data_IF_815358037102
#
_entry.id   IF_815358037102
#
_cell.length_a   1.000
_cell.length_b   1.000
_cell.length_c   1.000
_cell.angle_alpha   90.00
_cell.angle_beta   90.00
_cell.angle_gamma   90.00
#
_symmetry.space_group_name_H-M   'P 1'
#
loop_
_entity.id
_entity.type
_entity.pdbx_description
1 polymer ?
#
# COMPACT_ATOMS: atom_id res chain seq x y z
N UNK A 1 -48.45 -19.81 18.84
CA UNK A 1 -47.37 -20.37 18.35
C UNK A 1 -47.29 -19.63 16.98
N UNK A 2 -47.72 -19.30 16.37
CA UNK A 2 -47.96 -18.23 14.65
C UNK A 2 -46.50 -17.39 15.19
N UNK A 3 -46.91 -16.43 15.80
CA UNK A 3 -46.71 -15.53 16.33
C UNK A 3 -45.35 -15.03 16.48
N UNK A 4 -44.48 -16.30 17.20
CA UNK A 4 -43.62 -16.50 17.68
C UNK A 4 -42.41 -17.41 16.57
N UNK A 5 -43.21 -18.50 15.66
CA UNK A 5 -42.29 -18.77 14.35
C UNK A 5 -42.27 -17.65 13.82
N UNK A 6 -42.60 -16.60 13.13
CA UNK A 6 -42.80 -15.26 12.71
C UNK A 6 -41.40 -14.51 12.68
N UNK A 7 -40.83 -14.10 14.70
CA UNK A 7 -40.08 -13.33 14.97
C UNK A 7 -39.42 -14.30 14.60
N UNK A 8 -39.10 -15.40 14.88
CA UNK A 8 -37.65 -15.87 14.83
C UNK A 8 -36.99 -16.41 13.43
N UNK A 9 -38.16 -16.42 12.34
CA UNK A 9 -37.62 -16.59 10.78
C UNK A 9 -37.18 -15.14 10.84
N UNK A 10 -37.93 -14.31 10.87
CA UNK A 10 -37.06 -12.51 10.72
C UNK A 10 -36.06 -12.51 11.39
N UNK A 11 -35.88 -12.44 13.02
CA UNK A 11 -34.63 -12.76 13.42
C UNK A 11 -33.46 -13.41 12.86
N UNK A 12 -33.43 -14.73 11.79
CA UNK A 12 -32.19 -15.32 11.50
C UNK A 12 -31.81 -15.15 10.25
N UNK A 13 -33.46 -14.62 9.33
CA UNK A 13 -32.94 -13.73 7.72
C UNK A 13 -31.80 -12.56 8.31
N UNK A 14 -32.83 -11.52 9.37
CA UNK A 14 -31.52 -10.34 9.42
C UNK A 14 -29.67 -10.64 10.03
N UNK A 15 -29.87 -12.09 10.38
CA UNK A 15 -28.28 -12.04 10.73
C UNK A 15 -27.87 -12.78 9.70
N UNK A 16 -28.93 -13.63 8.30
CA UNK A 16 -27.77 -14.55 7.55
C UNK A 16 -27.77 -13.25 6.30
N UNK A 17 -28.87 -12.02 6.64
CA UNK A 17 -28.06 -10.42 5.69
C UNK A 17 -26.71 -9.69 6.40
N UNK A 18 -26.79 -9.48 7.24
CA UNK A 18 -25.90 -8.82 8.51
C UNK A 18 -24.35 -9.76 7.80
N UNK A 19 -24.59 -11.06 7.70
CA UNK A 19 -23.57 -11.69 7.55
C UNK A 19 -22.62 -11.92 6.24
N UNK A 20 -23.75 -11.89 5.55
CA UNK A 20 -23.71 -11.71 3.86
C UNK A 20 -22.99 -10.13 3.38
N UNK A 21 -23.56 -9.28 4.10
CA UNK A 21 -22.98 -8.08 4.05
C UNK A 21 -21.71 -7.84 4.34
N UNK A 22 -20.94 -8.63 5.52
CA UNK A 22 -19.92 -8.56 6.39
C UNK A 22 -18.89 -9.21 5.41
N UNK A 23 -19.53 -10.43 5.51
CA UNK A 23 -18.26 -11.17 3.77
C UNK A 23 -18.04 -10.64 2.52
N UNK A 24 -18.61 -9.62 2.31
CA UNK A 24 -18.49 -8.83 1.10
C UNK A 24 -17.57 -7.74 0.86
N UNK A 25 -17.13 -7.27 2.34
CA UNK A 25 -16.16 -6.30 2.99
C UNK A 25 -14.64 -6.98 2.32
N UNK A 26 -14.67 -6.99 1.52
CA UNK A 26 -13.23 -7.54 0.85
C UNK A 26 -12.39 -6.69 1.13
N UNK A 27 -10.90 -6.09 2.30
CA UNK A 27 -9.90 -4.95 2.27
C UNK A 27 -9.61 -5.16 0.64
N UNK A 28 -9.66 -4.16 0.09
CA UNK A 28 -9.14 -3.81 -0.85
C UNK A 28 -7.64 -4.52 0.07
N UNK A 29 -6.52 -4.52 -1.26
CA UNK A 29 -5.18 -4.57 -0.90
C UNK A 29 -4.61 -3.42 -1.21
N UNK A 30 -3.64 -3.35 -1.26
CA UNK A 30 -2.92 -2.40 -1.87
C UNK A 30 -1.50 -2.73 -3.12
N UNK A 31 -1.22 -1.58 -3.55
CA UNK A 31 0.33 -2.08 -4.37
C UNK A 31 1.12 -2.86 -3.10
N UNK A 32 1.71 -3.74 -3.22
CA UNK A 32 2.52 -4.19 -2.47
C UNK A 32 3.95 -3.80 -1.91
N UNK A 33 3.76 -3.95 -0.69
CA UNK A 33 4.84 -3.17 0.31
C UNK A 33 6.18 -4.40 0.18
N UNK A 34 5.99 -5.86 -0.77
CA UNK A 34 7.00 -6.77 -0.95
C UNK A 34 6.38 -7.66 0.07
N UNK A 35 5.52 -7.02 1.33
CA UNK A 35 5.34 -7.75 2.46
C UNK A 35 5.29 -7.16 3.63
N UNK A 36 5.18 -7.99 4.96
CA UNK A 36 5.92 -6.99 5.98
C UNK A 36 6.91 -7.10 6.66
N UNK A 37 7.96 -6.80 6.71
CA UNK A 37 9.44 -6.68 7.08
C UNK A 37 9.83 -7.24 8.48
N UNK A 38 10.11 -8.18 8.63
CA UNK A 38 10.57 -8.94 10.01
C UNK A 38 11.58 -7.57 10.38
N UNK A 39 12.33 -7.15 9.63
CA UNK A 39 13.53 -6.10 9.41
C UNK A 39 13.43 -4.81 9.11
N UNK A 40 13.59 -4.03 9.95
CA UNK A 40 13.34 -2.43 9.35
C UNK A 40 14.49 -2.03 8.73
N UNK A 41 15.04 -2.26 8.79
CA UNK A 41 16.58 -1.89 8.28
C UNK A 41 17.03 -2.83 6.67
N UNK A 42 16.49 -3.58 6.76
CA UNK A 42 16.18 -4.79 5.45
C UNK A 42 14.62 -5.00 4.83
N UNK A 43 14.18 -4.16 4.37
CA UNK A 43 12.83 -3.68 4.39
C UNK A 43 12.82 -4.87 2.82
N UNK A 44 12.03 -5.74 2.82
CA UNK A 44 10.99 -6.42 1.73
C UNK A 44 10.44 -5.34 1.14
N UNK A 45 11.27 -5.53 -0.69
CA UNK A 45 11.01 -4.84 -1.27
C UNK A 45 9.78 -5.03 -2.60
N UNK A 46 8.83 -3.91 -2.43
CA UNK A 46 8.00 -4.02 -3.06
C UNK A 46 7.70 -3.16 -4.16
N UNK A 47 5.92 -3.00 -4.79
CA UNK A 47 5.94 -1.79 -5.79
C UNK A 47 5.42 -0.52 -5.16
N UNK A 48 5.79 -0.21 -4.14
CA UNK A 48 5.62 1.11 -2.80
C UNK A 48 7.00 1.34 -3.77
N UNK A 49 7.50 0.69 -2.85
CA UNK A 49 9.32 1.23 -2.78
C UNK A 49 9.64 1.13 -3.70
N UNK A 50 9.23 0.38 -5.18
CA UNK A 50 9.82 0.76 -6.05
C UNK A 50 9.39 2.00 -6.71
N UNK A 51 8.17 2.54 -6.66
CA UNK A 51 7.43 4.15 -6.87
C UNK A 51 8.45 4.93 -6.19
N UNK A 52 8.41 4.78 -4.74
CA UNK A 52 9.16 5.75 -3.82
C UNK A 52 10.61 5.84 -3.79
N UNK A 53 11.10 4.60 -4.35
CA UNK A 53 12.64 4.91 -4.66
C UNK A 53 13.06 5.50 -6.09
N UNK A 54 12.44 5.45 -6.90
CA UNK A 54 12.53 5.68 -8.69
C UNK A 54 12.14 7.25 -8.35
N UNK A 55 11.29 7.77 -7.45
CA UNK A 55 10.81 9.24 -7.41
C UNK A 55 11.87 10.03 -7.03
N UNK A 56 12.87 9.07 -6.44
CA UNK A 56 14.37 9.90 -5.61
C UNK A 56 14.81 10.41 -6.96
N UNK A 57 14.88 9.70 -7.73
CA UNK A 57 15.74 9.79 -9.19
C UNK A 57 15.59 10.99 -9.55
N UNK A 58 14.68 11.65 -9.62
CA UNK A 58 13.90 13.02 -10.31
C UNK A 58 14.28 14.40 -9.43
N UNK A 59 14.51 14.14 -8.09
CA UNK A 59 15.14 14.86 -7.09
C UNK A 59 16.09 15.09 -6.94
N UNK A 60 16.85 17.07 -7.00
CA UNK A 60 18.13 17.07 -6.62
C UNK A 60 18.84 16.22 -5.64
N UNK A 61 20.04 16.39 -5.63
CA UNK A 61 21.22 15.63 -4.09
C UNK A 61 20.73 16.53 -2.93
N UNK A 62 20.43 17.73 -3.23
CA UNK A 62 20.45 18.63 -2.09
C UNK A 62 18.91 17.70 -1.07
N UNK A 63 17.80 18.14 -1.95
CA UNK A 63 16.18 17.60 -1.64
C UNK A 63 16.02 16.13 -1.00
N UNK A 64 16.49 15.33 -1.27
CA UNK A 64 16.70 14.09 -0.99
C UNK A 64 17.72 13.46 -0.03
N UNK A 65 18.95 14.06 0.13
CA UNK A 65 20.22 13.09 0.77
C UNK A 65 19.63 12.95 2.44
N UNK A 66 18.81 13.32 2.88
CA UNK A 66 18.02 13.03 3.90
C UNK A 66 17.62 11.60 4.09
N UNK A 67 16.66 11.49 3.07
CA UNK A 67 15.95 10.45 2.76
C UNK A 67 16.93 9.05 2.44
N UNK A 68 18.25 9.31 1.25
CA UNK A 68 19.02 8.33 0.53
C UNK A 68 19.88 8.40 2.01
N UNK A 69 20.49 8.99 3.09
CA UNK A 69 21.12 8.15 4.35
C UNK A 69 20.46 7.71 4.94
N UNK A 70 19.16 7.49 4.99
CA UNK A 70 17.99 6.48 5.72
C UNK A 70 17.03 6.06 4.33
N UNK A 71 17.92 5.25 3.65
CA UNK A 71 17.12 4.67 2.70
C UNK A 71 16.11 3.01 2.67
N UNK A 72 16.38 2.42 3.42
CA UNK A 72 15.75 1.75 4.53
C UNK A 72 14.78 1.90 5.10
N UNK A 73 15.01 3.02 5.79
CA UNK A 73 13.63 3.97 7.15
C UNK A 73 12.68 3.75 6.02
N UNK A 74 12.83 4.67 4.96
CA UNK A 74 11.97 5.47 3.76
C UNK A 74 11.37 4.66 3.02
N UNK A 75 12.04 2.92 3.18
CA UNK A 75 11.19 2.17 2.49
C UNK A 75 10.38 0.97 3.21
N UNK A 76 10.79 0.87 4.08
CA UNK A 76 10.12 0.62 5.27
C UNK A 76 8.83 1.43 6.13
N UNK A 77 9.02 2.90 5.60
CA UNK A 77 7.81 3.74 5.55
C UNK A 77 6.55 3.02 4.74
N UNK A 78 6.89 2.56 3.91
CA UNK A 78 5.78 2.49 2.29
C UNK A 78 5.08 1.34 3.46
N UNK A 79 5.34 0.42 3.77
CA UNK A 79 4.65 -0.69 4.24
C UNK A 79 4.06 -0.34 5.62
N UNK A 80 4.20 1.17 6.04
CA UNK A 80 3.21 1.09 7.60
C UNK A 80 1.71 1.30 7.84
N UNK A 81 1.05 1.99 6.87
CA UNK A 81 -0.14 1.82 6.14
C UNK A 81 -1.25 0.95 6.16
N UNK A 82 -0.48 -0.22 5.27
CA UNK A 82 -0.99 -1.38 5.52
C UNK A 82 -0.53 -2.50 6.58
N UNK A 83 1.13 -2.37 7.62
CA UNK A 83 0.71 -3.06 8.52
C UNK A 83 -0.13 -2.54 9.69
N UNK A 84 -0.61 -3.91 10.33
CA UNK A 84 -1.47 -3.72 11.17
C UNK A 84 -1.14 -3.22 12.46
N UNK A 85 -1.85 -1.53 13.15
CA UNK A 85 -1.35 -1.22 14.27
C UNK A 85 -0.91 -2.26 15.30
N UNK A 86 -1.33 -3.37 15.69
CA UNK A 86 -0.55 -4.30 16.70
C UNK A 86 0.45 -4.75 16.45
N UNK A 87 0.66 -4.76 15.28
CA UNK A 87 2.49 -5.15 14.69
C UNK A 87 3.06 -3.57 14.30
N UNK A 88 2.80 -2.65 15.01
CA UNK A 88 3.40 -1.29 14.92
C UNK A 88 3.57 -0.56 13.50
N UNK A 89 2.70 -0.89 12.37
CA UNK A 89 2.11 -0.33 11.74
C UNK A 89 1.51 0.90 12.07
N UNK A 90 0.16 2.20 10.74
CA UNK A 90 -0.51 2.96 10.68
C UNK A 90 -1.95 1.93 11.13
N UNK A 91 -2.12 0.68 9.95
CA UNK A 91 -2.84 -0.26 10.02
C UNK A 91 -4.10 0.50 9.25
N UNK A 92 -4.26 1.06 8.27
CA UNK A 92 -5.85 1.98 8.46
C UNK A 92 -6.28 1.82 6.80
N UNK A 93 -6.71 0.37 6.52
CA UNK A 93 -6.47 0.11 5.22
C UNK A 93 -7.69 0.24 4.78
N UNK A 94 -9.03 0.55 5.34
CA UNK A 94 -10.08 1.39 4.56
C UNK A 94 -9.85 2.94 4.35
N UNK A 95 -8.65 3.28 4.09
CA UNK A 95 -8.52 4.84 3.80
C UNK A 95 -7.27 4.99 2.88
N UNK A 96 -7.39 4.01 2.09
CA UNK A 96 -6.35 3.96 0.67
C UNK A 96 -6.69 3.95 -0.30
N UNK A 97 -7.93 4.91 -0.43
CA UNK A 97 -9.33 5.32 -1.78
C UNK A 97 -9.16 6.72 -1.96
N UNK A 98 -9.64 7.18 -3.10
CA UNK A 98 -10.04 7.99 -3.72
C UNK A 98 -11.47 8.10 -4.29
N UNK A 99 -12.73 8.40 -4.52
CA UNK A 99 -13.32 8.16 -5.34
C UNK A 99 -14.24 9.50 -5.52
N UNK A 100 -14.42 9.66 -7.04
CA UNK A 100 -15.60 10.70 -7.79
C UNK A 100 -16.91 10.44 -7.62
N UNK A 101 -17.67 10.91 -8.04
CA UNK A 101 -18.88 10.75 -8.80
C UNK A 101 -18.63 10.64 -10.28
N UNK A 102 -20.00 10.06 -11.23
CA UNK A 102 -20.17 9.90 -12.42
C UNK A 102 -20.16 11.47 -13.36
N UNK A 103 -20.29 12.51 -12.50
CA UNK A 103 -19.84 13.75 -12.63
C UNK A 103 -18.57 14.14 -12.70
N UNK A 104 -17.89 13.82 -12.04
CA UNK A 104 -16.32 14.41 -11.81
C UNK A 104 -16.43 14.91 -10.29
N UNK A 105 -17.41 15.04 -9.55
CA UNK A 105 -17.10 15.48 -7.94
C UNK A 105 -16.14 14.91 -7.50
N UNK A 106 -15.36 15.19 -6.57
CA UNK A 106 -14.79 14.53 -5.20
C UNK A 106 -16.29 14.22 -4.42
N UNK A 107 -15.80 12.84 -4.01
CA UNK A 107 -16.94 12.16 -2.98
C UNK A 107 -16.40 11.30 -1.86
N UNK A 108 -14.93 11.05 -1.87
CA UNK A 108 -14.38 10.96 -0.63
C UNK A 108 -12.91 10.62 -1.58
N UNK A 109 -12.39 10.93 -0.13
CA UNK A 109 -11.02 11.63 -0.15
C UNK A 109 -10.33 11.33 1.01
N UNK A 110 -9.91 10.31 1.37
CA UNK A 110 -9.70 9.64 2.56
C UNK A 110 -8.37 9.52 2.19
N UNK A 111 -7.98 8.70 1.60
CA UNK A 111 -6.20 8.77 0.79
C UNK A 111 -5.35 10.01 0.34
N UNK A 112 -5.57 10.59 0.52
CA UNK A 112 -5.42 12.84 -0.15
C UNK A 112 -5.60 13.03 1.29
N UNK A 113 -6.37 12.81 2.16
CA UNK A 113 -5.98 13.25 3.94
C UNK A 113 -4.80 12.68 4.52
N UNK A 114 -4.59 11.44 4.37
CA UNK A 114 -3.80 10.39 4.85
C UNK A 114 -2.78 11.08 4.45
N UNK A 115 -2.31 11.60 3.01
CA UNK A 115 -1.51 11.99 2.64
C UNK A 115 -0.97 13.41 2.92
N UNK A 116 -1.69 13.71 2.88
CA UNK A 116 -1.69 15.50 3.71
C UNK A 116 -1.35 15.36 4.97
N UNK A 117 -2.15 14.56 5.81
CA UNK A 117 -1.37 14.61 7.20
C UNK A 117 0.00 13.85 7.42
N UNK A 118 0.63 12.79 6.81
CA UNK A 118 1.84 12.27 6.82
C UNK A 118 2.78 13.44 6.27
N UNK A 119 2.75 14.28 5.14
CA UNK A 119 3.09 15.09 4.12
C UNK A 119 3.91 16.04 5.95
N UNK A 120 2.52 16.26 6.64
CA UNK A 120 2.61 17.64 7.90
C UNK A 120 3.90 17.07 8.45
N UNK A 121 3.44 15.70 9.18
CA UNK A 121 4.46 15.20 10.32
C UNK A 121 5.86 15.02 9.54
N UNK A 122 6.14 14.40 8.39
CA UNK A 122 7.02 14.36 8.04
C UNK A 122 7.96 15.73 7.53
N UNK A 123 7.47 16.87 7.23
CA UNK A 123 7.99 18.85 7.61
C UNK A 123 7.77 19.03 8.66
N UNK A 124 7.51 18.65 9.99
CA UNK A 124 7.60 18.71 10.90
C UNK A 124 9.13 18.21 11.66
N UNK A 125 9.14 16.38 11.31
CA UNK A 125 10.29 16.15 11.48
C UNK A 125 11.52 16.52 10.75
N UNK A 126 11.56 16.33 9.67
CA UNK A 126 12.24 17.47 8.70
C UNK A 126 13.07 18.70 9.59
N UNK A 127 11.91 19.90 9.83
CA UNK A 127 12.25 21.25 10.31
C UNK A 127 13.06 21.32 11.53
N UNK A 128 12.58 19.61 12.77
CA UNK A 128 13.26 19.34 13.34
C UNK A 128 14.55 18.74 13.54
N UNK A 129 15.17 18.08 12.40
CA UNK A 129 16.66 17.93 11.75
C UNK A 129 16.52 16.39 12.45
N UNK A 130 14.78 15.89 12.55
CA UNK A 130 14.89 14.42 12.42
C UNK A 130 14.75 13.48 11.35
N UNK A 131 16.07 13.06 10.49
CA UNK A 131 15.73 13.19 9.49
C UNK A 131 15.10 11.19 9.32
N UNK A 132 15.47 10.62 10.31
CA UNK A 132 14.81 9.09 10.29
C UNK A 132 13.69 9.12 10.68
N UNK A 133 12.86 9.97 11.78
CA UNK A 133 11.60 9.94 11.55
C UNK A 133 10.72 10.64 10.45
N UNK A 134 11.63 11.35 9.90
CA UNK A 134 11.32 12.65 8.12
C UNK A 134 11.25 11.65 6.96
N UNK A 135 12.09 10.40 7.15
CA UNK A 135 12.17 9.82 5.85
C UNK A 135 11.14 8.65 6.01
N UNK A 136 11.10 8.24 7.39
CA UNK A 136 10.00 7.34 7.56
C UNK A 136 8.51 7.38 6.96
N UNK A 137 8.21 8.82 7.51
CA UNK A 137 6.88 9.79 7.59
C UNK A 137 6.84 9.66 6.23
N UNK A 138 7.67 9.86 5.18
CA UNK A 138 8.09 10.47 3.52
C UNK A 138 7.48 9.07 3.30
N UNK A 139 8.01 7.75 3.88
CA UNK A 139 7.50 6.26 3.13
C UNK A 139 6.03 6.30 3.24
N UNK A 140 5.27 6.16 3.99
CA UNK A 140 4.06 6.54 4.25
C UNK A 140 2.88 7.37 3.77
N UNK A 141 3.89 8.92 3.46
CA UNK A 141 3.35 9.57 2.37
C UNK A 141 3.31 9.46 0.88
N UNK A 142 4.39 8.24 0.52
CA UNK A 142 4.32 8.08 -1.04
C UNK A 142 2.94 6.69 -0.68
N UNK A 143 2.61 5.96 0.19
CA UNK A 143 2.16 4.80 0.09
C UNK A 143 0.60 5.63 -0.54
N UNK A 144 0.81 6.40 0.64
CA UNK A 144 -1.39 6.86 0.07
C UNK A 144 -0.88 7.16 -1.07
N UNK A 145 -0.02 7.88 -1.37
CA UNK A 145 0.26 8.65 -3.13
C UNK A 145 0.18 7.43 -4.27
N UNK A 146 1.10 6.19 -4.05
CA UNK A 146 1.16 5.60 -5.14
C UNK A 146 -0.57 4.55 -5.25
N UNK A 147 -1.32 4.50 -4.20
CA UNK A 147 -2.40 3.49 -3.77
C UNK A 147 -3.19 3.74 -5.18
N UNK A 148 -3.56 5.01 -5.14
CA UNK A 148 -4.74 5.74 -6.03
C UNK A 148 -4.01 5.71 -7.60
N UNK A 149 -3.01 5.34 -7.69
CA UNK A 149 -2.47 5.08 -8.89
C UNK A 149 -2.98 3.86 -9.34
N UNK A 150 -3.83 2.49 -9.05
CA UNK A 150 -4.00 1.28 -8.99
C UNK A 150 -5.40 1.43 -8.97
N UNK A 151 -5.93 0.96 -10.26
CA UNK A 151 -7.30 0.97 -10.76
C UNK A 151 -8.78 0.79 -9.81
N UNK A 152 -8.30 -0.25 -8.33
CA UNK A 152 -8.65 -0.89 -7.67
C UNK A 152 -9.05 -0.23 -7.17
N UNK A 153 -8.35 0.76 -6.53
CA UNK A 153 -7.95 2.17 -5.19
C UNK A 153 -9.09 3.47 -5.49
N UNK A 154 -9.51 3.20 -6.56
CA UNK A 154 -10.71 4.03 -7.33
C UNK A 154 -11.97 3.43 -7.54
N UNK A 155 -12.23 2.67 -7.40
CA UNK A 155 -13.32 1.75 -7.49
C UNK A 155 -13.77 1.15 -6.19
N UNK A 156 -15.01 1.09 -6.14
CA UNK A 156 -15.71 0.47 -4.89
C UNK A 156 -17.24 0.24 -5.30
N UNK A 157 -17.98 -0.66 -4.30
CA UNK A 157 -19.43 -0.78 -3.77
C UNK A 157 -20.25 0.60 -4.06
N UNK A 158 -19.78 1.55 -3.25
CA UNK A 158 -20.83 2.94 -3.31
C UNK A 158 -20.21 3.82 -4.91
N UNK A 159 -19.63 3.28 -5.76
CA UNK A 159 -18.70 4.11 -6.19
C UNK A 159 -20.11 3.89 -8.03
N UNK A 160 -20.05 5.05 -8.82
CA UNK A 160 -21.12 4.62 -10.11
C UNK A 160 -20.57 3.65 -11.02
N UNK A 161 -19.19 3.21 -10.81
CA UNK A 161 -18.50 2.34 -11.34
C UNK A 161 -18.47 0.40 -10.74
N UNK A 162 -19.32 0.52 -9.17
CA UNK A 162 -19.18 -0.50 -8.98
C UNK A 162 -17.80 -0.72 -7.92
N UNK A 163 -17.50 -1.89 -7.17
CA UNK A 163 -16.43 -3.08 -6.95
C UNK A 163 -15.65 -3.21 -8.01
N UNK A 164 -14.36 -3.35 -8.37
CA UNK A 164 -13.58 -4.21 -9.00
C UNK A 164 -13.57 -5.44 -9.37
N UNK A 165 -13.54 -5.98 -10.13
CA UNK A 165 -13.10 -7.35 -10.31
C UNK A 165 -11.42 -8.08 -9.82
N UNK A 166 -10.81 -7.58 -10.88
CA UNK A 166 -9.41 -7.64 -11.05
C UNK A 166 -8.18 -7.13 -10.10
N UNK A 167 -8.60 -6.99 -8.77
CA UNK A 167 -7.58 -6.33 -7.92
C UNK A 167 -6.54 -7.44 -6.89
N UNK A 168 -6.68 -8.50 -6.73
CA UNK A 168 -5.67 -9.39 -6.47
C UNK A 168 -4.86 -9.57 -7.36
N UNK A 169 -5.34 -10.21 -8.55
CA UNK A 169 -4.24 -10.60 -9.83
C UNK A 169 -3.99 -9.33 -10.19
N UNK A 170 -4.57 -8.22 -10.35
CA UNK A 170 -3.18 -7.01 -10.63
C UNK A 170 -2.47 -7.06 -9.93
N UNK A 171 -2.08 -6.67 -8.58
CA UNK A 171 -1.16 -6.19 -7.75
C UNK A 171 -0.71 -7.32 -7.54
N UNK A 172 -0.25 -8.61 -7.97
CA UNK A 172 0.17 -9.67 -7.30
C UNK A 172 0.97 -9.78 -9.11
N UNK A 173 0.35 -9.46 -10.11
CA UNK A 173 1.24 -9.37 -11.69
C UNK A 173 2.32 -8.46 -11.55
N UNK A 174 1.84 -7.56 -11.11
CA UNK A 174 2.94 -6.09 -11.48
C UNK A 174 3.70 -6.45 -9.88
N UNK A 175 3.73 -6.43 -8.52
CA UNK A 175 4.44 -6.95 -7.24
C UNK A 175 5.98 -8.27 -7.91
N UNK A 176 5.63 -9.30 -8.16
CA UNK A 176 6.05 -10.46 -8.42
C UNK A 176 7.19 -9.77 -9.99
N UNK A 177 7.02 -8.37 -10.33
CA UNK A 177 8.21 -7.62 -10.86
C UNK A 177 8.79 -6.67 -10.50
N UNK A 178 7.97 -6.39 -9.75
CA UNK A 178 8.48 -4.96 -8.52
C UNK A 178 9.30 -5.41 -7.52
N UNK A 179 10.28 -6.92 -7.70
CA UNK A 179 10.76 -6.84 -6.27
C UNK A 179 12.33 -7.04 -5.88
N UNK A 180 12.35 -5.84 -6.92
CA UNK A 180 13.69 -4.97 -6.84
C UNK A 180 13.34 -3.39 -7.77
N UNK A 181 14.44 -2.46 -7.33
CA UNK A 181 14.92 -0.58 -7.81
C UNK A 181 15.00 -1.56 -9.15
N UNK A 182 15.46 -2.54 -10.08
CA UNK A 182 15.30 -3.13 -11.50
C UNK A 182 13.98 -4.09 -11.52
N UNK A 183 13.54 -3.04 -12.42
CA UNK A 183 12.14 -4.09 -13.12
C UNK A 183 11.87 -3.69 -14.56
N UNK A 184 11.08 -4.84 -15.21
CA UNK A 184 10.31 -4.51 -16.59
C UNK A 184 9.94 -3.31 -16.46
N UNK A 185 9.22 -2.61 -15.47
CA UNK A 185 8.29 -1.60 -15.53
C UNK A 185 9.13 -0.45 -15.78
N UNK A 186 10.70 -0.48 -15.23
CA UNK A 186 11.52 0.87 -15.32
C UNK A 186 11.55 1.02 -17.20
N UNK A 187 10.72 0.69 -18.14
CA UNK A 187 10.82 0.66 -19.45
C UNK A 187 9.85 2.29 -19.46
N UNK A 188 8.37 2.01 -18.90
CA UNK A 188 7.78 3.25 -18.71
C UNK A 188 8.41 4.38 -18.23
N UNK A 189 9.17 4.21 -17.19
CA UNK A 189 9.61 5.59 -15.84
C UNK A 189 10.19 6.45 -17.39
N UNK A 190 9.30 8.15 -16.86
CA UNK A 190 9.72 9.10 -18.17
C UNK A 190 9.36 10.20 -16.85
N UNK A 191 10.46 10.88 -16.62
CA UNK A 191 10.56 11.89 -15.57
C UNK A 191 9.53 13.32 -16.96
N UNK A 192 8.82 13.71 -16.40
CA UNK A 192 8.21 14.98 -17.18
C UNK A 192 9.13 16.40 -17.48
N UNK A 193 10.21 16.56 -16.51
CA UNK A 193 10.92 17.19 -17.09
C UNK A 193 11.33 18.68 -16.27
N UNK A 194 10.08 18.71 -15.17
CA UNK A 194 10.04 19.39 -14.38
C UNK A 194 9.41 18.81 -12.94
N UNK A 195 10.02 19.54 -11.85
CA UNK A 195 9.61 19.67 -10.34
C UNK A 195 8.73 20.80 -10.26
N UNK A 196 7.67 20.47 -9.53
CA UNK A 196 6.81 21.86 -9.11
C UNK A 196 6.15 21.90 -8.16
N UNK A 197 5.76 22.57 -6.98
CA UNK A 197 5.60 22.55 -5.95
C UNK A 197 4.10 21.99 -6.06
N UNK A 198 3.76 21.11 -5.13
CA UNK A 198 2.51 20.42 -5.20
C UNK A 198 2.35 19.77 -3.92
N UNK A 199 0.87 20.63 -3.32
CA UNK A 199 0.62 19.56 -1.97
C UNK A 199 0.15 18.33 -2.29
N UNK A 200 0.88 17.34 -1.43
CA UNK A 200 0.36 16.06 -1.00
C UNK A 200 -1.33 16.01 -1.33
N UNK A 201 -2.30 16.56 -0.81
CA UNK A 201 -3.34 16.12 -0.79
C UNK A 201 -3.84 15.92 -2.60
N UNK A 202 -3.18 17.58 -3.18
CA UNK A 202 -3.49 17.76 -4.80
C UNK A 202 -3.21 16.42 -5.55
N UNK A 203 -1.46 16.04 -5.43
CA UNK A 203 -1.06 15.20 -6.14
C UNK A 203 -1.88 14.24 -6.13
N UNK A 204 -2.22 13.48 -4.50
CA UNK A 204 -3.49 12.26 -4.46
C UNK A 204 -4.51 12.13 -5.57
N UNK A 205 -5.44 13.30 -5.34
CA UNK A 205 -6.84 13.99 -5.99
C UNK A 205 -6.68 13.99 -7.76
N UNK A 206 -5.63 14.60 -7.66
CA UNK A 206 -5.18 14.38 -9.40
C UNK A 206 -4.72 13.40 -9.62
N UNK A 207 -3.80 12.49 -9.51
CA UNK A 207 -3.66 11.04 -9.72
C UNK A 207 -4.83 9.80 -9.89
N UNK A 208 -5.97 10.04 -8.81
CA UNK A 208 -6.58 9.68 -8.57
C UNK A 208 -7.70 9.91 -9.28
N UNK A 209 -8.03 10.92 -9.68
CA UNK A 209 -8.72 11.79 -11.13
C UNK A 209 -8.16 11.06 -12.58
N UNK A 210 -6.80 10.99 -12.43
CA UNK A 210 -6.14 10.38 -13.79
C UNK A 210 -7.01 8.88 -14.19
N UNK A 211 -6.92 8.13 -12.93
CA UNK A 211 -7.30 6.31 -12.79
C UNK A 211 -8.71 6.29 -12.74
N UNK A 212 -9.14 7.05 -12.42
CA UNK A 212 -11.03 7.29 -12.79
C UNK A 212 -11.04 6.96 -14.03
N UNK A 213 -10.89 8.29 -14.69
CA UNK A 213 -11.03 8.94 -16.05
C UNK A 213 -10.35 8.46 -17.14
N UNK A 214 -9.06 8.39 -16.67
CA UNK A 214 -8.00 7.63 -17.78
C UNK A 214 -7.17 8.88 -18.42
N UNK A 215 -7.71 9.88 -17.84
CA UNK A 215 -6.70 11.12 -17.92
C UNK A 215 -6.73 11.19 -19.80
N UNK A 216 -5.59 11.77 -20.04
CA UNK A 216 -5.46 11.78 -21.79
C UNK A 216 -5.47 10.61 -22.75
N UNK A 217 -5.30 9.34 -21.92
CA UNK A 217 -5.58 8.09 -22.87
C UNK A 217 -6.65 7.56 -22.95
N UNK A 218 -7.67 8.46 -21.95
CA UNK A 218 -9.12 7.93 -21.30
C UNK A 218 -9.38 6.57 -21.61
N UNK A 219 -8.27 5.90 -20.74
CA UNK A 219 -8.33 4.47 -20.53
C UNK A 219 -8.81 4.56 -19.21
N UNK A 220 -9.75 4.62 -18.73
CA UNK A 220 -10.73 4.71 -17.42
C UNK A 220 -10.58 3.25 -16.49
N UNK A 221 -10.49 3.19 -15.03
CA UNK A 221 -10.58 2.39 -14.39
C UNK A 221 -11.20 1.35 -14.89
N UNK A 222 -12.83 1.54 -15.27
CA UNK A 222 -13.84 0.54 -15.68
C UNK A 222 -12.99 0.08 -16.54
N UNK A 223 -12.29 0.43 -17.85
CA UNK A 223 -11.97 0.36 -18.86
C UNK A 223 -10.68 -1.04 -18.05
N UNK A 224 -9.81 -0.63 -17.32
CA UNK A 224 -8.89 -1.50 -17.09
C UNK A 224 -9.72 -2.57 -16.27
N UNK A 225 -10.27 -2.60 -15.68
CA UNK A 225 -11.08 -3.80 -15.31
C UNK A 225 -11.54 -4.75 -16.11
N UNK A 226 -12.51 -4.06 -16.86
CA UNK A 226 -13.19 -4.82 -18.19
C UNK A 226 -12.13 -5.42 -19.40
N UNK A 227 -11.19 -5.24 -19.47
CA UNK A 227 -9.91 -5.23 -20.38
C UNK A 227 -8.63 -6.11 -20.10
N UNK A 228 -8.84 -6.51 -18.53
CA UNK A 228 -7.46 -7.08 -17.84
C UNK A 228 -7.14 -8.11 -18.77
N UNK A 229 -5.95 -8.16 -19.38
CA UNK A 229 -5.49 -8.20 -20.14
C UNK A 229 -4.06 -8.17 -19.75
N UNK A 230 -3.06 -8.45 -19.74
CA UNK A 230 -1.45 -8.82 -19.21
C UNK A 230 -0.99 -8.45 -20.97
N UNK A 231 -2.02 -9.32 -21.82
CA UNK A 231 -0.74 -10.16 -23.43
C UNK A 231 -1.20 -8.42 -24.23
N UNK A 232 -2.43 -7.53 -23.86
CA UNK A 232 -2.19 -6.30 -24.77
C UNK A 232 -1.59 -5.44 -24.05
N UNK A 233 -0.89 -4.65 -25.33
CA UNK A 233 0.08 -3.72 -24.91
C UNK A 233 -0.47 -2.48 -24.59
N UNK A 234 -1.85 -2.50 -24.98
CA UNK A 234 -2.70 -1.05 -24.52
C UNK A 234 -3.45 -1.50 -22.94
N UNK A 235 -3.39 -2.51 -22.12
CA UNK A 235 -3.25 -3.23 -20.95
C UNK A 235 -2.45 -2.52 -19.88
N UNK A 236 -0.71 -3.27 -20.40
CA UNK A 236 0.07 -3.21 -19.98
C UNK A 236 1.09 -1.72 -19.99
N UNK A 237 0.64 -0.84 -21.11
CA UNK A 237 1.14 0.43 -21.11
C UNK A 237 0.23 0.98 -20.35
N UNK A 238 -1.32 1.15 -20.26
CA UNK A 238 -1.83 1.93 -19.00
C UNK A 238 -1.81 1.66 -18.03
N UNK A 239 -1.43 0.44 -17.21
CA UNK A 239 -0.62 0.24 -16.22
C UNK A 239 0.70 1.07 -16.20
N UNK A 240 1.63 0.50 -16.68
CA UNK A 240 2.96 1.68 -17.05
C UNK A 240 3.29 2.99 -16.79
N UNK A 241 1.97 3.51 -17.43
CA UNK A 241 1.58 5.32 -17.37
C UNK A 241 1.14 5.31 -16.05
N UNK A 242 -0.09 4.90 -15.48
CA UNK A 242 0.20 4.82 -13.83
C UNK A 242 1.09 4.87 -13.10
N UNK A 243 2.33 3.88 -13.09
CA UNK A 243 3.56 4.34 -12.07
C UNK A 243 3.77 5.30 -12.68
N UNK A 244 4.06 5.46 -13.71
CA UNK A 244 5.15 6.60 -14.39
C UNK A 244 4.42 7.74 -13.50
N UNK A 245 3.34 8.19 -13.53
CA UNK A 245 2.26 9.38 -12.99
C UNK A 245 2.39 9.28 -11.38
N UNK A 246 2.31 8.05 -10.67
CA UNK A 246 2.69 8.06 -9.57
C UNK A 246 4.19 8.35 -8.98
N UNK A 247 5.07 7.74 -9.74
CA UNK A 247 6.55 8.28 -10.06
C UNK A 247 7.19 9.59 -9.68
N UNK A 248 6.20 10.70 -10.71
CA UNK A 248 6.56 12.36 -10.92
C UNK A 248 5.62 12.53 -10.01
N UNK A 249 4.48 12.21 -9.38
CA UNK A 249 3.82 12.94 -8.44
C UNK A 249 4.18 12.64 -7.08
N UNK A 250 5.11 11.33 -7.25
CA UNK A 250 5.70 11.64 -5.74
C UNK A 250 6.95 12.26 -5.62
N UNK A 251 7.68 12.67 -6.44
CA UNK A 251 8.95 13.44 -6.91
C UNK A 251 8.31 14.88 -6.42
N UNK A 252 7.43 15.36 -6.90
CA UNK A 252 7.37 17.04 -7.18
C UNK A 252 6.18 17.37 -5.70
N UNK A 253 5.69 16.06 -4.28
CA UNK A 253 5.20 16.19 -3.25
C UNK A 253 6.81 16.38 -2.46
N UNK A 254 7.63 15.39 -2.83
CA UNK A 254 8.79 15.74 -1.72
C UNK A 254 9.64 16.49 -2.41
N UNK A 255 9.83 17.17 -3.78
CA UNK A 255 10.57 18.68 -3.87
C UNK A 255 9.27 19.45 -2.95
N UNK A 256 8.81 19.65 -3.20
CA UNK A 256 7.42 20.02 -2.22
C UNK A 256 7.75 20.15 -0.52
N UNK A 257 8.26 19.41 -0.16
CA UNK A 257 8.26 18.71 1.30
C UNK A 257 9.75 19.58 1.56
N UNK A 258 11.14 19.04 0.66
CA UNK A 258 12.18 20.04 1.40
C UNK A 258 12.32 21.31 0.64
N UNK A 259 11.49 21.97 -0.73
CA UNK A 259 11.24 23.22 -0.51
C UNK A 259 10.60 24.23 0.89
N UNK A 260 9.39 23.37 1.40
CA UNK A 260 8.69 23.69 2.40
C UNK A 260 9.54 23.51 3.76
N UNK A 261 10.86 23.17 4.23
CA UNK A 261 11.69 22.72 4.80
C UNK A 261 12.56 24.16 5.00
N UNK A 262 12.48 24.21 3.96
CA UNK A 262 14.23 25.57 3.63
C UNK A 262 15.18 24.55 3.34
N UNK A 263 16.51 25.22 3.57
CA UNK A 263 17.77 25.10 3.34
C UNK A 263 17.81 23.69 4.75
N UNK A 264 17.83 22.27 4.04
CA UNK A 264 18.31 21.51 5.17
C UNK A 264 19.77 21.52 5.02
N UNK A 265 20.02 22.29 6.60
CA UNK A 265 21.24 22.68 7.16
C UNK A 265 22.68 20.57 7.16
N UNK A 266 22.85 21.05 5.96
CA UNK A 266 23.99 19.66 5.59
C UNK A 266 24.90 20.44 6.83
N UNK A 267 24.37 19.74 7.84
CA UNK A 267 26.04 19.37 8.65
C UNK A 267 27.23 18.43 7.99
N UNK A 268 27.53 19.12 7.20
CA UNK A 268 28.73 19.02 6.28
C UNK A 268 29.44 18.57 7.95
N UNK A 269 29.82 16.83 7.95
CA UNK A 269 30.50 16.00 8.94
C UNK A 269 31.57 17.43 9.70
N UNK A 270 31.53 17.85 10.49
CA UNK A 270 33.02 18.90 10.81
C UNK A 270 33.66 17.39 10.95
N UNK A 271 34.63 17.54 10.12
CA UNK A 271 35.90 16.87 9.79
C UNK A 271 36.73 16.80 11.36
N UNK A 272 36.81 16.25 12.24
CA UNK A 272 37.61 16.47 13.65
C UNK A 272 38.47 16.21 12.90
N UNK A 273 39.66 16.47 13.13
CA UNK A 273 41.03 16.66 12.23
C UNK A 273 41.99 15.52 13.20
N UNK A 274 41.97 14.34 11.88
CA UNK A 274 42.33 13.03 12.32
C UNK A 274 43.78 13.47 13.08
N UNK A 275 43.54 13.33 14.38
CA UNK A 275 44.94 13.62 14.49
C UNK A 275 46.17 11.84 14.30
N UNK A 276 47.06 12.00 13.08
CA UNK A 276 47.59 11.42 12.36
C UNK A 276 48.53 10.73 13.57
N UNK A 277 48.39 9.89 14.47
CA UNK A 277 49.01 8.57 15.16
C UNK A 277 49.76 7.72 14.13
N UNK A 278 50.77 8.13 13.87
CA UNK A 278 51.97 7.41 13.06
C UNK A 278 51.79 6.03 14.15
N UNK A 279 51.69 4.95 13.58
CA UNK A 279 51.50 3.13 14.09
C UNK A 279 53.03 2.71 13.23
N UNK A 280 53.90 1.96 13.68
CA UNK A 280 54.73 1.53 12.85
C UNK A 280 54.01 0.33 11.75
N UNK A 281 54.47 0.33 10.60
CA UNK A 281 54.64 -0.85 9.62
C UNK A 281 54.36 -2.01 9.92
N UNK A 282 53.21 -3.17 9.39
CA UNK A 282 53.25 -4.44 9.46
C UNK A 282 53.98 -4.81 8.30
N UNK A 283 54.82 -6.21 8.04
CA UNK A 283 55.06 -7.03 7.32
C UNK A 283 54.09 -7.34 6.73
N UNK A 284 54.32 -7.61 5.40
CA UNK A 284 53.41 -8.29 4.22
C UNK A 284 53.43 -9.89 4.38
N UNK A 285 52.27 -10.59 4.79
CA UNK A 285 52.17 -12.10 4.74
C UNK A 285 51.40 -12.05 3.13
N UNK A 286 51.64 -12.77 2.26
CA UNK A 286 50.62 -13.45 1.37
C UNK A 286 50.02 -14.74 1.68
N UNK A 287 48.44 -14.99 1.44
CA UNK A 287 48.25 -15.99 0.42
C UNK A 287 46.83 -16.60 0.93
N UNK A 288 46.11 -16.97 -0.44
CA UNK A 288 44.67 -16.64 -1.34
C UNK A 288 43.98 -17.42 -0.11
N UNK A 289 42.61 -17.39 -0.91
CA UNK A 289 41.34 -18.66 -1.46
C UNK A 289 40.16 -18.46 0.00
N UNK A 290 39.11 -17.77 -1.23
CA UNK A 290 37.65 -18.44 -1.36
C UNK A 290 36.65 -17.40 -1.48
N UNK A 291 35.92 -17.79 -2.03
CA UNK A 291 34.64 -17.12 -2.57
C UNK A 291 33.60 -17.89 -2.30
N UNK A 292 33.18 -17.77 -1.14
CA UNK A 292 31.40 -18.25 -1.29
C UNK A 292 30.40 -18.23 -1.98
N UNK A 293 30.46 -18.80 -3.21
CA UNK A 293 28.71 -18.31 -3.62
C UNK A 293 28.06 -18.93 -3.02
N UNK A 294 26.92 -18.18 -2.62
CA UNK A 294 25.72 -17.86 -2.15
C UNK A 294 24.50 -19.05 -2.63
N UNK A 295 23.88 -20.32 -2.55
CA UNK A 295 23.07 -20.90 -3.03
C UNK A 295 22.14 -20.40 -2.01
N UNK A 296 20.95 -19.12 -2.14
CA UNK A 296 19.68 -18.81 -2.02
C UNK A 296 19.07 -20.00 -2.41
N UNK A 297 18.62 -21.01 -1.48
CA UNK A 297 17.18 -21.97 -1.41
C UNK A 297 15.96 -20.81 -1.64
N UNK A 298 14.80 -21.07 -1.96
CA UNK A 298 13.86 -20.30 -2.45
C UNK A 298 13.45 -20.71 -0.42
N UNK A 299 13.28 -19.46 -0.04
CA UNK A 299 12.50 -19.14 1.63
C UNK A 299 10.66 -19.85 0.73
N UNK A 300 10.49 -20.38 1.78
CA UNK A 300 8.91 -20.73 1.68
C UNK A 300 7.94 -19.66 2.38
N UNK A 301 7.31 -18.89 1.99
CA UNK A 301 6.58 -17.95 2.53
C UNK A 301 6.09 -18.65 3.67
N UNK A 302 5.62 -18.10 4.86
CA UNK A 302 4.99 -18.61 5.78
C UNK A 302 3.73 -18.23 5.12
N UNK A 303 2.50 -18.72 5.03
CA UNK A 303 1.56 -18.96 4.58
C UNK A 303 0.59 -18.84 6.18
N UNK A 304 0.03 -17.32 6.24
CA UNK A 304 -0.15 -16.61 7.30
C UNK A 304 -1.09 -17.50 7.50
N UNK A 305 -1.98 -18.32 8.60
CA UNK A 305 -3.15 -18.98 8.30
C UNK A 305 -4.16 -17.94 7.61
N UNK A 306 -4.39 -17.82 6.72
CA UNK A 306 -6.11 -17.44 6.31
C UNK A 306 -7.18 -18.29 7.35
N UNK A 307 -8.04 -17.19 7.67
CA UNK A 307 -8.72 -17.46 8.74
C UNK A 307 -9.74 -17.79 7.73
N UNK A 308 -9.88 -19.24 7.47
CA UNK A 308 -10.75 -19.47 6.44
C UNK A 308 -12.25 -19.43 6.19
N UNK A 309 -12.71 -18.46 5.10
CA UNK A 309 -14.40 -17.82 5.44
C UNK A 309 -14.90 -19.81 5.84
N UNK A 310 -14.29 -20.55 5.45
CA UNK A 310 -14.72 -21.91 6.09
C UNK A 310 -14.87 -21.85 7.43
N UNK A 311 -14.23 -21.35 8.05
CA UNK A 311 -14.44 -21.34 9.48
C UNK A 311 -15.34 -20.81 10.43
N UNK A 312 -15.38 -19.23 10.12
CA UNK A 312 -16.47 -18.47 10.32
C UNK A 312 -18.18 -19.07 9.33
N UNK A 313 -17.72 -19.41 8.21
CA UNK A 313 -19.33 -20.80 7.50
C UNK A 313 -19.45 -21.63 8.47
N UNK A 314 -18.61 -22.88 8.88
CA UNK A 314 -18.78 -23.62 9.77
C UNK A 314 -19.29 -23.62 10.94
N UNK A 315 -18.99 -22.25 11.70
CA UNK A 315 -19.31 -21.62 13.17
C UNK A 315 -20.53 -21.47 13.09
N UNK A 316 -20.89 -20.18 11.75
CA UNK A 316 -22.71 -19.88 11.46
C UNK A 316 -23.18 -21.30 11.17
N UNK A 317 -22.90 -22.18 10.65
CA UNK A 317 -23.87 -23.62 10.18
C UNK A 317 -23.90 -24.45 11.69
N UNK A 318 -22.81 -24.27 12.39
CA UNK A 318 -23.05 -24.82 14.06
C UNK A 318 -24.01 -24.20 14.16
N UNK A 319 -23.84 -22.95 14.80
CA UNK A 319 -24.92 -22.32 15.43
C UNK A 319 -26.59 -22.75 14.81
N UNK A 320 -26.90 -22.68 13.40
CA UNK A 320 -27.73 -22.58 13.12
C UNK A 320 -28.23 -23.95 13.44
N UNK A 321 -27.49 -24.87 13.23
CA UNK A 321 -27.95 -26.52 13.08
C UNK A 321 -28.26 -26.63 15.11
N UNK A 322 -26.96 -26.18 15.61
CA UNK A 322 -27.61 -26.19 16.99
C UNK A 322 -28.78 -25.52 17.59
N UNK A 323 -29.30 -24.13 16.85
CA UNK A 323 -30.52 -23.80 17.13
C UNK A 323 -31.53 -24.31 16.46
N UNK A 324 -31.89 -25.13 15.44
CA UNK A 324 -32.52 -25.78 14.70
C UNK A 324 -32.80 -27.31 15.65
N UNK A 325 -31.71 -27.83 16.37
CA UNK A 325 -31.75 -28.74 17.08
C UNK A 325 -32.94 -28.40 18.71
N UNK A 326 -32.51 -27.09 18.96
CA UNK A 326 -32.67 -27.07 20.78
C UNK A 326 -34.37 -26.66 20.13
N UNK A 327 -34.56 -25.88 19.19
CA UNK A 327 -35.81 -25.98 18.67
C UNK A 327 -36.74 -27.43 18.19
N UNK A 328 -36.68 -28.68 17.58
CA UNK A 328 -36.85 -29.54 17.40
C UNK A 328 -37.66 -30.00 18.81
N UNK A 329 -36.45 -29.96 19.87
CA UNK A 329 -36.57 -30.20 21.20
C UNK A 329 -37.68 -29.68 21.53
N UNK A 330 -37.90 -28.63 22.04
CA UNK A 330 -38.60 -28.16 22.60
C UNK A 330 -40.14 -28.15 21.74
N UNK A 331 -39.90 -28.12 20.72
CA UNK A 331 -41.35 -28.78 20.36
C UNK A 331 -41.85 -30.05 20.56
N UNK A 332 -40.90 -31.06 21.10
CA UNK A 332 -41.19 -32.59 21.01
C UNK A 332 -41.94 -32.53 22.37
N UNK A 333 -41.02 -31.56 22.99
CA UNK A 333 -41.84 -31.66 24.35
C UNK A 333 -42.90 -31.61 24.79
N UNK A 334 -43.24 -30.14 23.95
CA UNK A 334 -44.20 -29.48 24.11
C UNK A 334 -45.96 -30.59 23.39
N UNK A 335 -45.28 -31.53 22.55
CA UNK A 335 -46.41 -32.24 22.11
C UNK A 335 -46.83 -33.28 22.98
N UNK A 336 -45.81 -34.24 24.34
CA UNK A 336 -46.20 -34.18 25.58
C UNK A 336 -46.83 -34.54 26.92
N UNK A 337 -47.26 -32.95 26.45
CA UNK A 337 -48.41 -32.56 27.30
C UNK A 337 -49.78 -32.33 27.18
N UNK A 338 -50.14 -32.83 25.76
CA UNK A 338 -51.45 -32.61 25.10
C UNK A 338 -51.48 -34.58 24.87
#
# INVERSE_FOLDING_TARGET
MHTVKLKLTRFILLIACASALLAALQPALCWSNGGYSDNPAHPDYGTHDWIAQHALDYLPAQEKQYIVDNLAVYLYGTELPDRPASQGGIGDTTKHHVYYSSTGALVDDASAKRAQDEYNLALNFLKAGDYVNASKTAGALTHYIADVAVFGHVMGSSTAWGAETHHSDYENYVTDRMTSYQSSFNTYLSFDGCLVTLPAYNATVNLAYDTTFGGGSHLSCVWMDTNYDWSKPTFSGRCGESLNLAVNAVADVLHTLAEAAGPVLTTVPTVVPSITVTAPTPTSSDSPTSSPTQNRSPSTTPTVPEFPLALCLCATLLILTVSAIIYKKNTLKNQQFI
#
